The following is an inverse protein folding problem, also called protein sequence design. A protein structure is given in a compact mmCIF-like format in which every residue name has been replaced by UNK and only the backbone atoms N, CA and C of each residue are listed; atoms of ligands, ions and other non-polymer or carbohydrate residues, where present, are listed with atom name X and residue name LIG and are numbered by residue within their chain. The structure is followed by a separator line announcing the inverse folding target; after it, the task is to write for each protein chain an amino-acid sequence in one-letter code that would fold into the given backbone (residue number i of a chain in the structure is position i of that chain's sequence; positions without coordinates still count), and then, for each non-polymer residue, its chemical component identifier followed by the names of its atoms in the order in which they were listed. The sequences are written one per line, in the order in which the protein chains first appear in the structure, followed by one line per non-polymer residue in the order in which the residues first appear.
data_IF_100955963248
#
_entry.id   IF_100955963248
#
_cell.length_a   1.000
_cell.length_b   1.000
_cell.length_c   1.000
_cell.angle_alpha   90.00
_cell.angle_beta   90.00
_cell.angle_gamma   90.00
#
_symmetry.space_group_name_H-M   'P 1'
#
loop_
_entity.id
_entity.type
_entity.pdbx_description
1 polymer ?
#
# COMPACT_ATOMS: atom_id res chain seq x y z
N UNK A 1 -8.24 1.74 -12.37
CA UNK A 1 -6.72 1.85 -13.09
C UNK A 1 -6.09 0.03 -12.87
N UNK A 2 -5.32 -0.14 -13.80
CA UNK A 2 -4.69 -1.22 -13.81
C UNK A 2 -4.57 -1.74 -11.93
N UNK A 3 -3.67 -0.83 -11.46
CA UNK A 3 -3.04 -0.97 -9.87
C UNK A 3 -4.52 -1.61 -9.37
N UNK A 4 -5.39 -0.78 -8.95
CA UNK A 4 -6.62 -0.83 -8.27
C UNK A 4 -7.28 -2.50 -8.61
N UNK A 5 -7.51 -3.14 -9.83
CA UNK A 5 -8.02 -3.88 -10.34
C UNK A 5 -7.11 -5.26 -9.90
N UNK A 6 -5.78 -5.30 -9.88
CA UNK A 6 -4.84 -6.21 -9.56
C UNK A 6 -4.81 -6.40 -7.98
N UNK A 7 -4.66 -5.39 -7.36
CA UNK A 7 -4.94 -5.44 -5.74
C UNK A 7 -6.73 -5.98 -5.35
N UNK A 8 -7.20 -5.27 -5.89
CA UNK A 8 -8.58 -6.40 -5.85
C UNK A 8 -8.34 -7.63 -5.96
N UNK A 9 -7.91 -8.10 -7.61
CA UNK A 9 -7.70 -9.64 -7.79
C UNK A 9 -6.62 -10.88 -6.93
N UNK A 10 -5.75 -9.58 -6.08
CA UNK A 10 -4.86 -10.42 -5.31
C UNK A 10 -5.65 -10.74 -3.95
N UNK A 11 -6.69 -9.83 -3.57
CA UNK A 11 -7.28 -10.02 -2.36
C UNK A 11 -7.28 -8.54 -1.33
N UNK A 12 -7.14 -7.36 -1.54
CA UNK A 12 -7.26 -6.43 -1.22
C UNK A 12 -8.85 -6.16 -0.74
N UNK A 13 -8.90 -5.38 0.52
CA UNK A 13 -10.51 -5.15 0.72
C UNK A 13 -11.07 -4.24 0.19
N UNK A 14 -10.23 -3.27 0.03
CA UNK A 14 -10.35 -1.83 -0.38
C UNK A 14 -9.11 -1.21 -1.02
N UNK A 15 -9.04 -0.27 -2.00
CA UNK A 15 -8.07 0.27 -2.53
C UNK A 15 -8.28 1.36 -3.17
N UNK A 16 -7.16 2.53 -2.99
CA UNK A 16 -7.58 4.14 -3.60
C UNK A 16 -6.68 5.02 -3.86
N UNK A 17 -6.46 6.10 -3.96
CA UNK A 17 -5.29 7.11 -3.58
C UNK A 17 -5.32 7.76 -2.83
N UNK A 18 -4.10 7.60 -2.08
CA UNK A 18 -3.50 8.00 -0.25
C UNK A 18 -3.75 9.54 -0.79
N UNK A 19 -4.51 11.04 -0.18
CA UNK A 19 -4.47 11.81 -0.16
C UNK A 19 -4.75 12.58 -1.66
N UNK A 20 -3.92 13.18 -2.29
CA UNK A 20 -4.28 14.02 -3.83
C UNK A 20 -3.68 12.87 -4.57
N UNK A 21 -2.61 11.78 -4.19
CA UNK A 21 -1.75 10.96 -5.16
C UNK A 21 -0.26 11.57 -5.22
N UNK A 22 0.51 10.68 -6.13
CA UNK A 22 0.34 9.12 -6.97
C UNK A 22 0.15 8.21 -5.67
N UNK A 23 0.45 8.15 -4.53
CA UNK A 23 0.46 7.33 -3.59
C UNK A 23 -0.92 6.59 -3.46
N UNK A 24 -0.42 4.80 -3.81
CA UNK A 24 -1.77 4.05 -3.62
C UNK A 24 -2.16 3.65 -2.66
N UNK A 25 -3.39 3.26 -1.42
CA UNK A 25 -3.41 2.69 -0.37
C UNK A 25 -4.21 1.10 -0.73
N UNK A 26 -4.07 -0.06 -0.34
CA UNK A 26 -4.94 -0.81 -0.24
C UNK A 26 -4.71 -1.44 1.47
N UNK A 27 -5.95 -2.21 1.61
CA UNK A 27 -6.47 -2.57 2.58
C UNK A 27 -6.56 -3.93 2.69
N UNK A 28 -5.76 -4.79 3.56
CA UNK A 28 -5.54 -6.75 3.65
C UNK A 28 -6.07 -6.37 5.39
N UNK A 29 -6.79 -7.49 5.25
CA UNK A 29 -6.99 -8.47 6.39
C UNK A 29 -5.53 -9.41 7.31
N UNK A 30 -5.04 -9.89 6.11
CA UNK A 30 -4.08 -11.27 6.50
C UNK A 30 -3.05 -10.52 5.92
N UNK A 31 -1.81 -10.74 6.34
CA UNK A 31 -0.62 -10.15 6.14
C UNK A 31 0.22 -10.72 4.94
N UNK A 32 -0.63 -12.13 4.73
CA UNK A 32 -0.26 -12.76 3.66
C UNK A 32 -0.53 -11.96 2.02
N UNK A 33 -1.87 -11.79 2.48
CA UNK A 33 -2.30 -10.89 1.51
C UNK A 33 -1.51 -9.84 1.27
N UNK A 34 -0.98 -9.06 2.66
CA UNK A 34 -0.34 -7.72 2.37
C UNK A 34 0.84 -7.77 1.97
N UNK A 35 1.74 -9.09 1.91
CA UNK A 35 2.93 -8.99 1.12
C UNK A 35 2.54 -9.03 -0.12
N UNK A 36 1.67 -9.97 -0.91
CA UNK A 36 1.41 -10.27 -2.43
C UNK A 36 1.29 -9.00 -2.81
N UNK A 37 0.25 -8.48 -2.26
CA UNK A 37 0.12 -6.92 -2.50
C UNK A 37 1.62 -5.64 -2.99
N UNK A 38 1.99 -5.84 -1.74
CA UNK A 38 3.46 -5.21 -1.75
C UNK A 38 4.39 -5.38 -3.01
N UNK A 39 4.53 -6.87 -2.96
CA UNK A 39 5.04 -7.45 -3.90
C UNK A 39 4.94 -6.76 -5.23
N UNK A 40 3.65 -7.42 -6.14
CA UNK A 40 2.90 -6.85 -6.82
C UNK A 40 3.12 -5.30 -7.30
N UNK A 41 2.55 -4.34 -6.30
CA UNK A 41 2.74 -2.64 -6.44
C UNK A 41 4.28 -2.31 -6.39
N UNK A 42 5.41 -3.30 -5.58
CA UNK A 42 7.37 -2.75 -5.54
C UNK A 42 7.52 -3.15 -7.18
N UNK A 43 7.11 -4.13 -8.66
CA UNK A 43 7.09 -4.42 -9.41
C UNK A 43 6.42 -3.58 -10.74
N UNK A 44 5.26 -3.25 -10.51
CA UNK A 44 4.07 -2.93 -11.63
C UNK A 44 3.80 -1.05 -11.48
N UNK A 45 4.08 -0.66 -10.25
CA UNK A 45 3.63 0.58 -9.75
C UNK A 45 4.78 1.44 -9.57
N UNK A 46 5.69 1.28 -9.26
CA UNK A 46 6.88 2.27 -9.08
C UNK A 46 7.33 2.09 -10.07
N UNK A 47 7.04 3.94 -10.19
CA UNK A 47 7.94 4.49 -11.85
C UNK A 47 9.46 4.44 -11.94
N UNK A 48 10.29 4.73 -10.64
CA UNK A 48 11.76 4.71 -10.29
C UNK A 48 12.24 4.43 -8.82
N UNK A 49 13.47 4.60 -8.95
CA UNK A 49 14.38 3.57 -8.04
C UNK A 49 13.61 4.72 -6.48
N UNK A 50 12.94 6.17 -6.70
CA UNK A 50 12.88 6.66 -5.61
C UNK A 50 11.46 6.20 -4.92
N UNK A 51 10.48 5.25 -5.51
CA UNK A 51 9.68 5.23 -5.02
C UNK A 51 9.86 3.99 -4.27
N UNK A 52 8.66 3.60 -3.15
CA UNK A 52 9.03 2.58 -2.31
C UNK A 52 7.60 2.44 -1.56
N UNK A 53 7.37 0.80 -1.49
CA UNK A 53 5.90 0.12 -0.73
C UNK A 53 5.90 0.03 0.72
N UNK A 54 5.18 0.30 1.57
CA UNK A 54 5.64 0.04 2.97
C UNK A 54 4.03 -0.68 3.33
N UNK A 55 4.01 -1.73 3.82
CA UNK A 55 2.92 -2.37 5.00
C UNK A 55 2.80 -1.34 5.96
N UNK A 56 2.15 -0.82 6.73
CA UNK A 56 1.60 -0.48 7.38
C UNK A 56 0.48 -0.69 8.26
N UNK A 57 0.54 -0.40 9.57
CA UNK A 57 -0.97 -0.34 10.31
C UNK A 57 -0.72 1.24 10.91
N UNK A 58 -1.98 1.40 11.52
CA UNK A 58 -2.21 2.66 12.09
C UNK A 58 -1.53 3.12 13.26
N UNK A 59 -1.16 3.78 13.10
CA UNK A 59 -0.34 4.89 14.20
C UNK A 59 -1.14 4.83 14.78
N UNK A 60 -1.27 4.65 16.22
CA UNK A 60 -2.12 4.79 17.61
C UNK A 60 -1.59 5.60 18.56
N UNK A 61 -0.52 6.05 18.15
CA UNK A 61 -0.24 7.44 19.60
C UNK A 61 0.17 8.74 18.68
N UNK A 62 0.58 8.63 17.16
CA UNK A 62 0.62 9.51 16.31
C UNK A 62 1.95 10.43 16.55
N UNK A 63 2.03 11.64 16.64
CA UNK A 63 3.14 12.39 17.01
C UNK A 63 3.53 12.41 18.04
N UNK A 64 5.09 12.19 18.62
CA UNK A 64 5.58 11.88 19.84
C UNK A 64 6.87 12.91 20.05
N UNK A 65 7.32 12.79 21.45
CA UNK A 65 8.76 12.97 21.36
C UNK A 65 9.66 12.05 21.09
N UNK A 66 10.86 12.17 20.37
CA UNK A 66 11.93 11.04 19.68
C UNK A 66 12.98 12.13 20.94
N UNK A 67 13.52 11.23 21.71
CA UNK A 67 14.95 11.42 22.80
C UNK A 67 15.78 12.37 22.09
#
# INVERSE_FOLDING_TARGET
SQARQAVSEIGALASGISGSGPTLFALCDKPETAQRVADWLSKHYLQNQEGFVHICRLDTAGARVVG
#
